data_IF_593908195393
#
_entry.id   IF_593908195393
#
_cell.length_a   1.000
_cell.length_b   1.000
_cell.length_c   1.000
_cell.angle_alpha   90.00
_cell.angle_beta   90.00
_cell.angle_gamma   90.00
#
_symmetry.space_group_name_H-M   'P 1'
#
loop_
_entity.id
_entity.type
_entity.pdbx_description
1 polymer ?
#
# COMPACT_ATOMS: atom_id res chain seq x y z
N UNK A 1 -2.86 -8.34 -2.40
CA UNK A 1 -2.50 -7.52 -2.78
C UNK A 1 -3.48 -6.25 -2.39
N UNK A 2 -2.90 -5.13 -1.84
CA UNK A 2 -3.41 -4.20 -0.95
C UNK A 2 -3.23 -2.93 -1.96
N UNK A 3 -4.41 -2.14 -2.03
CA UNK A 3 -4.21 -0.48 -2.74
C UNK A 3 -3.97 0.31 -1.28
N UNK A 4 -3.25 1.06 -1.48
CA UNK A 4 -3.11 2.58 -0.73
C UNK A 4 -3.77 3.39 -0.95
N UNK A 5 -4.38 4.41 -1.07
CA UNK A 5 -5.15 5.22 -1.61
C UNK A 5 -4.99 6.59 -0.46
N UNK A 6 -3.90 7.60 -0.62
CA UNK A 6 -3.25 8.70 0.28
C UNK A 6 -4.75 10.20 0.16
N UNK A 7 -4.39 10.44 0.97
CA UNK A 7 -5.29 11.78 0.94
C UNK A 7 -4.30 13.09 0.63
N UNK A 8 -3.06 12.89 0.58
CA UNK A 8 -2.72 13.64 -0.52
C UNK A 8 -1.31 13.28 -1.58
N UNK A 9 -0.47 13.61 -2.00
CA UNK A 9 0.77 13.65 -2.70
C UNK A 9 1.15 12.50 -2.36
N UNK A 10 1.57 11.35 -2.65
CA UNK A 10 2.39 10.32 -2.30
C UNK A 10 4.17 11.09 -2.23
N UNK A 11 4.21 11.18 -1.28
CA UNK A 11 5.98 11.21 -1.39
C UNK A 11 7.23 10.42 -0.46
N UNK A 12 7.48 9.41 -1.46
CA UNK A 12 8.06 8.08 -0.75
C UNK A 12 9.36 7.76 -0.11
N UNK A 13 8.70 7.79 1.14
CA UNK A 13 10.54 7.43 1.91
C UNK A 13 10.77 6.23 1.99
N UNK A 14 12.13 6.38 1.05
CA UNK A 14 13.08 4.79 0.55
C UNK A 14 13.63 4.63 1.55
N UNK A 15 14.18 5.11 2.56
CA UNK A 15 14.58 4.96 3.89
C UNK A 15 13.79 3.74 4.59
N UNK A 16 12.33 4.18 5.04
CA UNK A 16 11.46 3.70 5.48
C UNK A 16 11.61 2.29 4.66
N UNK A 17 11.04 2.48 3.88
CA UNK A 17 10.48 1.36 2.60
C UNK A 17 11.54 0.04 2.34
N UNK A 18 12.66 0.44 2.43
CA UNK A 18 14.00 -0.38 2.17
C UNK A 18 14.29 -0.98 3.68
N UNK A 19 14.22 0.36 4.61
CA UNK A 19 14.48 -0.59 6.27
C UNK A 19 13.77 -1.94 6.63
N UNK A 20 12.13 -1.58 6.21
CA UNK A 20 10.81 -2.23 6.77
C UNK A 20 10.19 -3.43 5.61
N UNK A 21 10.46 -3.09 4.55
CA UNK A 21 9.79 -3.96 3.17
C UNK A 21 10.94 -5.42 3.56
N UNK A 22 10.46 -6.86 3.54
CA UNK A 22 10.93 -8.21 3.09
C UNK A 22 11.31 -8.38 1.74
N UNK A 23 12.17 -9.20 1.55
CA UNK A 23 12.15 -9.68 -0.04
C UNK A 23 11.55 -9.97 -0.80
N UNK A 24 10.23 -10.57 -0.46
CA UNK A 24 9.09 -11.71 -1.21
C UNK A 24 8.54 -10.09 -0.75
N UNK A 25 8.17 -9.23 -0.33
CA UNK A 25 7.27 -7.87 -0.61
C UNK A 25 7.69 -6.79 -1.29
N UNK A 26 6.67 -6.03 -2.09
CA UNK A 26 7.02 -5.84 -3.38
C UNK A 26 5.94 -4.19 -2.92
N UNK A 27 6.42 -3.22 -3.46
CA UNK A 27 5.45 -1.57 -2.87
C UNK A 27 5.44 -1.13 -4.49
N UNK A 28 4.75 -1.01 -5.52
CA UNK A 28 4.71 -0.52 -6.55
C UNK A 28 3.91 1.43 -6.57
N UNK A 29 4.06 2.12 -6.91
CA UNK A 29 3.64 3.43 -6.88
C UNK A 29 3.34 3.54 -8.08
N UNK A 30 1.93 3.88 -8.80
CA UNK A 30 1.22 4.40 -10.14
C UNK A 30 0.30 5.83 -9.88
N UNK A 31 0.69 6.73 -10.61
CA UNK A 31 -0.34 7.93 -10.30
C UNK A 31 -0.37 8.44 -9.11
N UNK A 32 -1.22 8.23 -8.13
CA UNK A 32 -1.22 8.55 -6.45
C UNK A 32 -1.53 7.32 -5.61
N UNK A 33 -1.46 6.22 -6.63
CA UNK A 33 -1.89 4.87 -5.69
C UNK A 33 -0.87 3.84 -5.19
N UNK A 34 -0.65 3.38 -4.22
CA UNK A 34 0.30 2.43 -4.03
C UNK A 34 -0.36 0.91 -4.20
N UNK A 35 0.76 0.40 -4.59
CA UNK A 35 0.06 -1.33 -4.76
C UNK A 35 1.19 -1.81 -4.24
N UNK A 36 0.53 -2.77 -2.92
CA UNK A 36 1.60 -3.52 -1.95
C UNK A 36 1.06 -4.72 -1.97
N UNK A 37 1.55 -5.95 -2.93
CA UNK A 37 2.16 -7.08 -2.23
C UNK A 37 2.98 -7.96 -1.30
N UNK A 38 1.89 -8.36 -0.72
CA UNK A 38 2.63 -8.76 0.56
C UNK A 38 2.06 -10.63 0.56
N UNK A 39 3.57 -11.45 -0.45
CA UNK A 39 2.81 -12.93 0.04
C UNK A 39 2.70 -13.77 1.05
N UNK A 40 3.55 -13.18 1.99
CA UNK A 40 3.37 -13.53 3.43
C UNK A 40 2.59 -13.43 4.15
N UNK A 41 1.42 -12.50 3.46
CA UNK A 41 0.61 -11.83 5.03
C UNK A 41 0.33 -10.68 5.02
N UNK A 42 -0.19 -9.79 5.35
CA UNK A 42 -0.26 -8.49 4.99
C UNK A 42 -0.15 -8.16 6.78
N UNK A 43 -0.62 -9.08 7.04
CA UNK A 43 -0.93 -8.84 9.20
C UNK A 43 0.70 -8.62 9.60
N UNK A 44 1.24 -9.77 8.96
CA UNK A 44 2.78 -9.74 9.00
C UNK A 44 4.04 -8.55 8.97
N UNK A 45 3.47 -8.06 8.24
CA UNK A 45 4.24 -6.53 7.26
C UNK A 45 4.45 -5.77 8.17
N UNK A 46 6.13 -5.25 8.33
CA UNK A 46 6.80 -4.13 9.21
C UNK A 46 6.25 -3.23 8.63
N UNK A 47 6.20 -3.05 6.83
CA UNK A 47 5.60 -2.20 6.03
C UNK A 47 4.56 -1.62 6.68
N UNK A 48 3.13 -2.60 6.10
CA UNK A 48 2.25 -2.39 6.38
C UNK A 48 1.73 -1.43 7.59
N UNK A 49 2.65 -1.58 7.91
CA UNK A 49 1.94 -0.88 9.96
C UNK A 49 2.78 -0.01 9.46
N UNK A 50 3.84 1.35 8.95
CA UNK A 50 4.06 1.92 8.33
C UNK A 50 4.13 2.99 7.00
N UNK A 51 2.82 2.87 6.87
CA UNK A 51 2.21 3.07 5.67
C UNK A 51 2.31 4.28 5.32
N UNK A 52 1.93 4.95 6.16
CA UNK A 52 1.27 6.11 6.39
C UNK A 52 2.65 7.27 6.00
N UNK A 53 3.69 6.64 6.87
CA UNK A 53 4.85 6.91 7.15
C UNK A 53 5.60 6.69 5.75
N UNK A 54 5.80 5.57 5.34
CA UNK A 54 6.54 5.71 3.69
C UNK A 54 6.16 5.97 3.27
N UNK A 55 5.05 6.43 2.66
CA UNK A 55 4.13 7.29 1.26
C UNK A 55 3.95 8.69 1.89
N UNK A 56 4.72 8.82 2.99
CA UNK A 56 4.62 10.72 3.10
C UNK A 56 3.05 11.23 3.26
N UNK A 57 2.01 10.62 3.70
CA UNK A 57 0.33 11.06 3.27
C UNK A 57 -0.06 9.78 4.21
N UNK A 58 -1.12 10.27 4.59
CA UNK A 58 -1.79 9.61 5.39
C UNK A 58 -2.76 8.78 4.65
N UNK A 59 -3.03 7.50 4.44
CA UNK A 59 -3.47 6.24 3.49
C UNK A 59 -4.32 5.21 3.78
N UNK A 60 -5.52 5.18 3.18
CA UNK A 60 -6.31 4.30 3.53
C UNK A 60 -5.64 3.06 2.80
N UNK A 61 -5.68 2.19 3.21
CA UNK A 61 -5.83 0.50 2.66
C UNK A 61 -6.70 -0.19 2.46
N UNK A 62 -6.47 -0.77 1.21
CA UNK A 62 -8.13 -1.97 0.64
C UNK A 62 -7.71 -3.35 0.01
N UNK A 63 -8.25 -4.01 0.00
CA UNK A 63 -7.73 -5.19 -0.50
C UNK A 63 -8.68 -5.28 -1.81
N UNK A 64 -7.07 -5.67 -2.69
CA UNK A 64 -7.82 -5.67 -4.18
C UNK A 64 -9.46 -6.43 -4.00
N UNK A 65 -9.66 -7.22 -3.84
CA UNK A 65 -10.71 -8.22 -3.90
C UNK A 65 -11.86 -7.46 -3.45
N UNK A 66 -12.11 -6.60 -2.60
CA UNK A 66 -12.55 -5.18 -1.83
C UNK A 66 -12.89 -4.20 -3.13
N UNK A 67 -11.68 -3.53 -3.20
CA UNK A 67 -11.65 -2.97 -4.08
C UNK A 67 -12.80 -3.08 -5.68
N UNK A 68 -12.35 -4.48 -5.65
CA UNK A 68 -12.79 -4.90 -7.12
C UNK A 68 -14.46 -4.94 -7.38
N UNK A 69 -15.10 -5.69 -5.99
CA UNK A 69 -16.72 -5.33 -5.46
C UNK A 69 -17.00 -3.86 -5.56
N UNK A 70 -16.39 -3.07 -4.85
CA UNK A 70 -16.87 -1.59 -4.39
C UNK A 70 -17.25 -1.28 -6.27
N UNK A 71 -15.97 -1.69 -6.91
CA UNK A 71 -16.41 -1.05 -8.65
C UNK A 71 -17.35 -1.74 -9.65
N UNK A 72 -17.33 -3.00 -8.86
CA UNK A 72 -18.99 -3.65 -9.29
C UNK A 72 -20.20 -3.41 -8.64
N UNK A 73 -20.06 -2.59 -7.61
CA UNK A 73 -21.22 -1.99 -7.33
C UNK A 73 -21.50 -0.61 -7.74
N UNK A 74 -20.24 0.24 -8.73
CA UNK A 74 -20.43 1.67 -8.70
C UNK A 74 -20.95 1.94 -10.48
N UNK A 75 -20.93 0.63 -10.75
CA UNK A 75 -21.55 0.85 -12.23
C UNK A 75 -22.75 0.21 -12.84
#
# INVERSE_FOLDING_TARGET
MHLFFPEGEIRPDQEIIGKFSSQTEELTIIANIAYFHTPDGFGRSKLAAKMDKALGSRATGRNLRTCRKIADLSG
#
